data_IF_133843376614
#
_entry.id   IF_133843376614
#
_cell.length_a   1.000
_cell.length_b   1.000
_cell.length_c   1.000
_cell.angle_alpha   90.00
_cell.angle_beta   90.00
_cell.angle_gamma   90.00
#
_symmetry.space_group_name_H-M   'P 1'
#
loop_
_entity.id
_entity.type
_entity.pdbx_description
1 polymer ?
#
# COMPACT_ATOMS: atom_id res chain seq x y z
N UNK A 1 -13.66 -16.06 -11.36
CA UNK A 1 -12.14 -16.52 -11.08
C UNK A 1 -11.51 -15.15 -10.46
N UNK A 2 -11.55 -14.91 -8.87
CA UNK A 2 -11.09 -13.63 -7.97
C UNK A 2 -9.54 -13.59 -8.03
N UNK A 3 -9.39 -12.08 -8.56
CA UNK A 3 -8.37 -11.86 -8.84
C UNK A 3 -8.02 -10.75 -7.92
N UNK A 4 -6.43 -10.84 -7.27
CA UNK A 4 -6.56 -9.61 -6.34
C UNK A 4 -4.79 -8.44 -6.92
N UNK A 5 -5.36 -7.87 -6.35
CA UNK A 5 -4.20 -6.15 -6.56
C UNK A 5 -4.11 -5.68 -5.51
N UNK A 6 -2.89 -6.16 -5.16
CA UNK A 6 -2.32 -6.07 -3.76
C UNK A 6 -1.55 -4.48 -3.93
N UNK A 7 -1.82 -3.26 -3.06
CA UNK A 7 -1.14 -1.90 -2.94
C UNK A 7 -0.28 -1.86 -1.78
N UNK A 8 1.10 -2.37 -1.65
CA UNK A 8 1.89 -2.39 -0.95
C UNK A 8 2.40 -1.12 -0.12
N UNK A 9 1.68 -0.10 0.67
CA UNK A 9 2.09 0.96 0.61
C UNK A 9 2.67 1.38 2.11
N UNK A 10 2.90 2.43 2.61
CA UNK A 10 3.77 2.79 3.62
C UNK A 10 2.64 4.07 3.93
N UNK A 11 1.59 4.10 5.14
CA UNK A 11 0.62 4.97 5.79
C UNK A 11 1.48 6.69 5.72
N UNK A 12 1.17 7.23 4.95
CA UNK A 12 1.33 9.08 4.63
C UNK A 12 2.01 9.71 6.36
N UNK A 13 2.65 9.39 6.84
CA UNK A 13 3.09 9.98 8.00
C UNK A 13 4.57 10.88 7.81
N UNK A 14 4.29 12.27 8.45
CA UNK A 14 5.52 13.29 7.73
C UNK A 14 6.59 12.88 8.86
N UNK A 15 7.84 13.11 7.90
CA UNK A 15 9.25 12.73 8.40
C UNK A 15 9.94 11.17 8.53
N UNK A 16 8.10 10.28 8.08
CA UNK A 16 8.63 8.92 8.02
C UNK A 16 8.43 8.40 6.68
N UNK A 17 8.15 9.15 5.41
CA UNK A 17 7.53 8.45 4.32
C UNK A 17 8.93 9.16 3.40
N UNK A 18 9.43 8.67 2.26
CA UNK A 18 10.63 8.86 1.45
C UNK A 18 11.50 9.77 1.98
N UNK A 19 11.81 9.28 2.62
CA UNK A 19 12.86 9.46 3.88
C UNK A 19 14.13 9.85 3.04
N UNK A 20 14.65 9.33 1.83
CA UNK A 20 15.73 9.10 1.22
C UNK A 20 15.19 10.70 0.16
N UNK A 21 14.73 10.60 -0.29
CA UNK A 21 14.19 12.43 -1.05
C UNK A 21 14.16 13.04 -0.33
N UNK A 22 13.43 13.09 1.11
CA UNK A 22 13.62 14.29 1.68
C UNK A 22 14.65 15.10 2.15
N UNK A 23 15.50 14.47 2.35
CA UNK A 23 16.49 14.85 2.38
C UNK A 23 16.99 16.10 1.72
N UNK A 24 16.88 16.00 -0.03
CA UNK A 24 16.71 17.41 -0.90
C UNK A 24 15.45 18.09 -0.78
N UNK A 25 14.44 17.50 -0.52
CA UNK A 25 13.36 18.35 -1.09
C UNK A 25 12.77 18.55 0.49
N UNK A 26 13.02 18.55 1.55
CA UNK A 26 12.60 18.54 2.92
C UNK A 26 11.37 17.92 3.36
N UNK A 27 10.76 17.40 4.08
CA UNK A 27 9.67 16.28 4.80
C UNK A 27 8.17 17.46 4.34
N UNK A 28 8.15 18.11 4.12
CA UNK A 28 6.77 18.88 3.97
C UNK A 28 6.74 18.43 2.58
N UNK A 29 7.45 18.43 1.49
CA UNK A 29 7.64 18.42 0.17
C UNK A 29 7.31 17.25 -0.01
N UNK A 30 8.12 16.22 0.43
CA UNK A 30 8.06 14.83 0.63
C UNK A 30 6.99 13.96 0.61
N UNK A 31 6.37 14.80 2.17
CA UNK A 31 4.89 14.22 2.04
C UNK A 31 3.58 14.34 1.14
N UNK A 32 3.55 15.78 0.90
CA UNK A 32 2.58 16.29 -0.12
C UNK A 32 3.06 15.54 -1.52
N UNK A 33 4.25 15.12 -1.82
CA UNK A 33 4.13 14.48 -3.05
C UNK A 33 4.10 13.00 -3.32
N UNK A 34 4.10 12.48 -1.60
CA UNK A 34 3.38 11.22 -1.78
C UNK A 34 2.25 10.95 -1.46
N UNK A 35 1.43 11.77 -1.24
CA UNK A 35 0.19 12.22 -1.08
C UNK A 35 -0.54 12.15 -2.71
N UNK A 36 0.29 12.77 -3.62
CA UNK A 36 0.06 12.91 -4.75
C UNK A 36 0.10 11.73 -5.72
N UNK A 37 1.50 11.06 -5.34
CA UNK A 37 1.07 9.61 -5.70
C UNK A 37 0.29 8.68 -5.17
N UNK A 38 0.02 8.59 -4.00
CA UNK A 38 -1.49 8.13 -3.57
C UNK A 38 -2.98 8.13 -4.62
N UNK A 39 -2.82 9.41 -4.76
CA UNK A 39 -3.61 10.16 -5.36
C UNK A 39 -3.99 9.49 -7.01
N UNK A 40 -2.65 9.24 -7.80
CA UNK A 40 -2.67 8.66 -8.70
C UNK A 40 -2.92 7.74 -8.46
N UNK A 41 -2.07 6.43 -7.81
CA UNK A 41 -2.21 4.90 -7.70
C UNK A 41 -3.35 5.08 -7.27
N UNK A 42 -4.33 5.59 -6.42
CA UNK A 42 -5.97 4.99 -6.54
C UNK A 42 -6.30 5.54 -7.63
N UNK A 43 -6.75 6.53 -8.68
CA UNK A 43 -6.77 6.65 -10.26
C UNK A 43 -6.64 5.36 -11.07
N UNK A 44 -5.36 4.90 -11.00
CA UNK A 44 -4.86 4.22 -12.13
C UNK A 44 -5.58 2.87 -11.28
N UNK A 45 -5.25 2.08 -9.79
CA UNK A 45 -5.87 1.08 -9.80
C UNK A 45 -7.14 0.47 -10.10
N UNK A 46 -8.07 1.74 -9.65
CA UNK A 46 -9.59 1.54 -10.26
C UNK A 46 -9.99 0.89 -11.23
N UNK A 47 -8.84 1.38 -12.57
CA UNK A 47 -9.15 0.32 -13.61
C UNK A 47 -8.27 -0.83 -13.81
N UNK A 48 -7.84 -1.30 -12.84
CA UNK A 48 -7.24 -2.58 -13.23
C UNK A 48 -8.48 -3.80 -12.79
N UNK A 49 -8.92 -4.54 -13.48
CA UNK A 49 -9.74 -5.33 -13.12
C UNK A 49 -9.67 -7.03 -11.95
N UNK A 50 -9.37 -5.92 -11.22
CA UNK A 50 -8.88 -6.95 -9.65
C UNK A 50 -9.92 -6.34 -8.62
N UNK A 51 -9.69 -6.99 -7.63
CA UNK A 51 -9.99 -6.84 -5.69
C UNK A 51 -9.08 -5.95 -5.43
N UNK A 52 -9.06 -4.90 -5.50
CA UNK A 52 -7.70 -4.09 -4.56
C UNK A 52 -7.76 -4.06 -3.30
N UNK A 53 -6.31 -4.89 -2.35
CA UNK A 53 -6.44 -4.71 -1.33
C UNK A 53 -5.17 -4.42 -0.85
N UNK A 54 -5.17 -3.15 -0.05
CA UNK A 54 -4.24 -2.77 1.14
C UNK A 54 -3.69 -3.27 1.96
N UNK A 55 -1.66 -3.68 1.50
CA UNK A 55 -1.06 -4.30 2.77
C UNK A 55 -0.29 -3.19 2.95
N UNK A 56 -0.06 -2.42 4.20
CA UNK A 56 0.31 -1.58 4.64
C UNK A 56 1.38 -1.02 6.18
N UNK A 57 3.02 -0.56 6.21
CA UNK A 57 3.25 -0.27 7.60
C UNK A 57 2.72 1.03 7.64
N UNK A 58 2.38 1.00 9.14
CA UNK A 58 2.61 2.65 9.99
C UNK A 58 1.66 2.16 11.03
N UNK A 59 0.85 3.02 11.38
CA UNK A 59 0.06 3.02 12.88
C UNK A 59 -0.99 1.86 12.72
N UNK A 60 -1.40 1.54 13.78
CA UNK A 60 -2.54 0.78 13.56
C UNK A 60 -4.46 0.93 13.27
N UNK A 61 -5.04 0.51 12.90
CA UNK A 61 -6.53 1.10 12.13
C UNK A 61 -6.03 2.41 11.23
N UNK A 62 -5.12 2.27 10.49
CA UNK A 62 -4.67 3.88 9.67
C UNK A 62 -5.59 3.60 8.77
N UNK A 63 -6.35 4.48 7.70
CA UNK A 63 -7.49 4.81 6.90
C UNK A 63 -6.47 5.64 5.91
N UNK A 64 -6.92 4.90 4.38
CA UNK A 64 -6.28 5.59 3.36
C UNK A 64 -7.08 6.38 2.81
N UNK A 65 -7.39 7.75 2.67
CA UNK A 65 -8.13 8.63 2.25
C UNK A 65 -8.46 8.58 0.87
N UNK A 66 -7.54 8.31 -0.24
CA UNK A 66 -7.58 7.93 -1.61
C UNK A 66 -8.34 6.83 -1.62
N UNK A 67 -8.58 5.72 -1.27
CA UNK A 67 -9.04 4.27 -1.04
C UNK A 67 -10.08 3.97 -0.22
N UNK A 68 -11.36 4.99 -0.03
CA UNK A 68 -12.83 4.33 0.44
C UNK A 68 -12.76 3.26 0.52
N UNK A 69 -12.74 2.57 1.76
CA UNK A 69 -14.03 0.93 1.78
C UNK A 69 -13.14 0.31 1.37
N UNK A 70 -11.88 0.20 0.85
CA UNK A 70 -10.70 -1.13 0.45
C UNK A 70 -10.52 -1.40 1.45
N UNK A 71 -10.66 -2.61 1.58
CA UNK A 71 -10.12 -3.88 2.92
C UNK A 71 -8.71 -3.04 2.95
N UNK A 72 -7.96 -3.63 3.71
CA UNK A 72 -6.86 -3.19 4.28
C UNK A 72 -5.94 -4.36 5.28
N UNK A 73 -5.11 -4.24 5.01
CA UNK A 73 -4.15 -5.59 6.02
C UNK A 73 -2.91 -5.01 6.44
N UNK A 74 -2.35 -5.64 7.47
CA UNK A 74 -1.05 -4.80 8.57
C UNK A 74 0.09 -5.76 7.72
N UNK A 75 1.09 -4.99 6.99
CA UNK A 75 2.44 -5.35 6.83
C UNK A 75 3.09 -6.36 8.25
N UNK A 76 3.65 -7.97 7.94
CA UNK A 76 4.15 -8.91 8.86
C UNK A 76 4.82 -9.14 8.04
N UNK A 77 6.21 -8.94 9.29
CA UNK A 77 7.81 -10.01 8.76
C UNK A 77 8.88 -9.13 9.12
N UNK A 78 10.22 -9.31 9.67
CA UNK A 78 11.45 -8.74 9.98
C UNK A 78 11.79 -8.08 8.44
N UNK A 79 11.42 -8.57 7.46
CA UNK A 79 12.05 -7.83 6.23
C UNK A 79 11.01 -7.87 4.96
N UNK A 80 11.58 -6.90 3.99
CA UNK A 80 10.71 -7.04 2.67
C UNK A 80 10.23 -7.56 1.92
N UNK A 81 10.73 -9.44 2.10
CA UNK A 81 10.67 -10.81 1.55
C UNK A 81 9.45 -11.23 1.97
N UNK A 82 9.72 -11.47 3.66
CA UNK A 82 8.77 -11.68 4.56
C UNK A 82 7.98 -11.07 4.64
N UNK A 83 6.89 -9.60 4.49
CA UNK A 83 6.27 -8.78 4.53
C UNK A 83 5.60 -9.04 3.00
N UNK A 84 6.41 -9.44 1.53
CA UNK A 84 5.93 -9.60 1.05
C UNK A 84 4.57 -11.44 0.75
N UNK A 85 5.75 -12.08 1.26
CA UNK A 85 5.13 -13.36 1.82
C UNK A 85 4.00 -13.42 2.35
N UNK A 86 4.11 -13.16 3.53
CA UNK A 86 2.95 -12.97 4.09
C UNK A 86 1.70 -12.11 3.71
N UNK A 87 1.71 -11.17 2.93
CA UNK A 87 0.82 -10.30 2.06
C UNK A 87 0.31 -11.23 1.46
N UNK A 88 0.83 -11.72 0.39
CA UNK A 88 0.66 -13.24 -0.71
C UNK A 88 -0.49 -14.37 -0.25
N UNK A 89 0.36 -14.99 1.15
CA UNK A 89 -0.17 -15.45 2.09
C UNK A 89 -1.65 -15.65 2.19
N UNK A 90 -1.76 -14.37 3.17
CA UNK A 90 -2.51 -13.83 3.58
C UNK A 90 -3.86 -13.47 2.51
N UNK A 91 -3.73 -12.68 1.46
CA UNK A 91 -4.65 -12.91 0.45
C UNK A 91 -4.70 -14.16 -0.85
N UNK A 92 -3.64 -15.08 -0.39
CA UNK A 92 -4.26 -16.15 -1.25
C UNK A 92 -5.10 -17.22 -0.40
N UNK A 93 -5.14 -17.12 1.29
CA UNK A 93 -6.20 -17.56 2.33
C UNK A 93 -7.76 -16.93 2.09
N UNK A 94 -7.82 -15.71 1.79
CA UNK A 94 -9.25 -15.46 1.52
C UNK A 94 -9.82 -15.66 0.04
N UNK A 95 -9.30 -16.69 -0.62
CA UNK A 95 -9.34 -17.19 -1.69
C UNK A 95 -9.52 -16.66 -3.30
N UNK A 96 -8.34 -15.79 -3.41
CA UNK A 96 -7.94 -14.99 -4.54
C UNK A 96 -7.37 -16.45 -5.18
N UNK A 97 -7.35 -16.39 -6.35
CA UNK A 97 -6.62 -17.27 -7.32
C UNK A 97 -5.73 -16.84 -7.93
N UNK A 98 -5.36 -15.33 -8.24
CA UNK A 98 -4.30 -14.95 -9.30
C UNK A 98 -4.10 -13.62 -8.39
N UNK A 99 -3.06 -13.35 -7.98
CA UNK A 99 -2.79 -11.82 -7.42
C UNK A 99 -1.29 -11.18 -8.14
N UNK A 100 -1.38 -9.58 -7.73
CA UNK A 100 -0.61 -9.24 -8.20
C UNK A 100 -0.23 -8.36 -7.12
N UNK A 101 1.28 -8.24 -6.52
CA UNK A 101 1.76 -7.04 -5.57
C UNK A 101 2.61 -6.01 -6.14
N UNK A 102 2.18 -4.76 -5.78
CA UNK A 102 2.75 -3.58 -5.99
C UNK A 102 3.34 -3.01 -5.06
N UNK A 103 4.21 -1.80 -4.75
CA UNK A 103 4.63 -1.30 -3.68
C UNK A 103 5.47 0.33 -4.49
#
# INVERSE_FOLDING_TARGET
MKDAFILFLKYPERGKIKTRLSTEIKDEAAYELYLCFLRDISVMAKQVKAEIIIVYSGPDHATFDDFPQVQSLRQRGSDIGERMFFALQDVFAKGFKRIVLMG
#
